data_IF_369883961871
#
_entry.id   IF_369883961871
#
_cell.length_a   1.000
_cell.length_b   1.000
_cell.length_c   1.000
_cell.angle_alpha   90.00
_cell.angle_beta   90.00
_cell.angle_gamma   90.00
#
_symmetry.space_group_name_H-M   'P 1'
#
loop_
_entity.id
_entity.type
_entity.pdbx_description
1 polymer ?
#
# COMPACT_ATOMS: atom_id res chain seq x y z
N UNK A 1 7.05 -3.41 25.07
CA UNK A 1 5.79 -2.67 24.94
C UNK A 1 5.73 -1.94 23.85
N UNK A 2 6.97 -1.77 22.99
CA UNK A 2 6.86 -1.10 21.87
C UNK A 2 5.66 -1.60 20.46
N UNK A 3 6.21 -2.66 20.20
CA UNK A 3 5.17 -3.60 19.58
C UNK A 3 3.48 -3.63 19.61
N UNK A 4 3.13 -3.64 21.16
CA UNK A 4 1.63 -3.73 21.37
C UNK A 4 1.01 -2.28 21.13
N UNK A 5 1.99 -1.05 21.58
CA UNK A 5 2.07 0.62 20.84
C UNK A 5 1.59 0.57 19.65
N UNK A 6 2.78 0.10 18.71
CA UNK A 6 2.66 -0.16 17.31
C UNK A 6 1.25 -0.45 17.06
N UNK A 7 1.15 -1.75 17.54
CA UNK A 7 -0.43 -2.35 17.27
C UNK A 7 -1.82 -1.87 17.11
N UNK A 8 -1.56 -1.08 18.56
CA UNK A 8 -3.26 -0.63 19.25
C UNK A 8 -2.91 0.82 18.07
N UNK A 9 -1.78 1.95 17.89
CA UNK A 9 -1.74 2.92 16.88
C UNK A 9 -2.29 2.06 16.05
N UNK A 10 -1.78 1.57 15.35
CA UNK A 10 -2.05 1.02 13.50
C UNK A 10 -3.45 1.14 13.54
N UNK A 11 -4.19 -0.01 14.58
CA UNK A 11 -5.58 -0.09 14.09
C UNK A 11 -6.29 0.49 14.49
N UNK A 12 -6.34 1.88 15.60
CA UNK A 12 -7.18 2.68 15.94
C UNK A 12 -6.61 4.01 14.66
N UNK A 13 -5.67 4.44 13.91
CA UNK A 13 -5.34 4.94 12.53
C UNK A 13 -5.74 4.33 11.74
N UNK A 14 -6.04 3.24 11.30
CA UNK A 14 -6.77 2.50 10.35
C UNK A 14 -8.01 2.55 10.04
N UNK A 15 -8.62 2.54 11.38
CA UNK A 15 -10.26 2.81 11.62
C UNK A 15 -10.36 4.25 11.70
N UNK A 16 -9.80 5.30 12.00
CA UNK A 16 -9.68 6.95 11.85
C UNK A 16 -10.19 7.15 10.23
N UNK A 17 -9.18 6.39 9.75
CA UNK A 17 -8.76 6.71 8.49
C UNK A 17 -9.19 5.94 7.00
N UNK A 18 -9.91 4.90 7.46
CA UNK A 18 -10.95 4.14 6.84
C UNK A 18 -12.30 4.84 6.29
N UNK A 19 -12.71 5.54 6.39
CA UNK A 19 -14.23 6.71 5.98
C UNK A 19 -13.09 7.47 4.78
N UNK A 20 -11.65 7.87 4.51
CA UNK A 20 -10.85 8.09 3.15
C UNK A 20 -10.86 6.99 2.39
N UNK A 21 -9.67 5.79 3.25
CA UNK A 21 -8.88 5.24 2.45
C UNK A 21 -10.37 4.16 1.68
N UNK A 22 -11.76 4.20 2.20
CA UNK A 22 -12.76 2.90 1.60
C UNK A 22 -12.98 3.83 0.34
N UNK A 23 -13.68 5.05 0.46
CA UNK A 23 -13.64 5.62 -0.89
C UNK A 23 -12.63 5.72 -2.36
N UNK A 24 -11.33 6.01 -1.64
CA UNK A 24 -10.70 6.04 -2.38
C UNK A 24 -10.09 4.89 -3.05
N UNK A 25 -10.25 3.75 -2.50
CA UNK A 25 -9.99 2.32 -2.96
C UNK A 25 -11.53 2.12 -3.88
N UNK A 26 -12.45 2.30 -3.84
CA UNK A 26 -13.44 2.35 -4.53
C UNK A 26 -13.37 3.16 -5.74
N UNK A 27 -12.86 4.52 -5.88
CA UNK A 27 -12.60 4.99 -7.03
C UNK A 27 -11.32 4.60 -7.97
N UNK A 28 -10.01 3.80 -7.16
CA UNK A 28 -9.27 3.63 -8.02
C UNK A 28 -9.94 2.12 -8.16
N UNK A 29 -10.56 1.39 -8.04
CA UNK A 29 -11.23 0.12 -8.42
C UNK A 29 -12.15 0.58 -9.56
N UNK A 30 -12.99 1.62 -9.66
CA UNK A 30 -13.91 1.99 -10.98
C UNK A 30 -13.03 2.33 -11.80
N UNK A 31 -11.86 2.72 -11.68
CA UNK A 31 -10.59 3.25 -13.06
C UNK A 31 -10.39 2.26 -13.74
N UNK A 32 -10.22 1.17 -13.70
CA UNK A 32 -9.66 0.00 -14.08
C UNK A 32 -10.27 -1.40 -13.42
N UNK A 33 -11.29 -1.55 -13.07
CA UNK A 33 -11.56 -2.43 -12.43
C UNK A 33 -10.81 -3.61 -11.75
N UNK A 34 -9.94 -3.63 -11.25
CA UNK A 34 -8.36 -3.81 -11.19
C UNK A 34 -8.15 -3.63 -9.48
N UNK A 35 -7.66 -4.84 -9.06
CA UNK A 35 -7.02 -4.12 -7.50
C UNK A 35 -6.75 -2.95 -7.27
N UNK A 36 -7.69 -2.41 -5.55
CA UNK A 36 -6.66 -0.77 -5.99
C UNK A 36 -5.70 -0.60 -5.11
N UNK A 37 -5.20 -2.25 -4.91
CA UNK A 37 -3.78 -2.75 -4.13
C UNK A 37 -2.64 -2.60 -4.78
N UNK A 38 -1.01 -2.15 -4.59
CA UNK A 38 -0.18 -2.31 -4.99
C UNK A 38 0.67 -3.17 -3.84
N UNK A 39 1.05 -3.94 -4.08
CA UNK A 39 2.06 -5.13 -3.05
C UNK A 39 3.46 -4.96 -3.44
N UNK A 40 4.45 -4.13 -2.89
CA UNK A 40 5.67 -4.18 -3.27
C UNK A 40 6.46 -4.86 -3.04
N UNK A 41 7.79 -5.79 -2.75
CA UNK A 41 9.23 -6.46 -1.81
C UNK A 41 10.10 -5.36 -1.28
N UNK A 42 9.95 -5.23 0.15
CA UNK A 42 11.32 -4.61 0.54
C UNK A 42 11.86 -5.13 1.81
N UNK A 43 13.33 -4.54 1.81
CA UNK A 43 13.90 -4.93 2.85
C UNK A 43 13.37 -5.14 4.00
N UNK A 44 13.23 -5.93 4.89
CA UNK A 44 12.96 -5.88 6.43
C UNK A 44 13.65 -5.88 7.26
N UNK A 45 13.99 -5.06 8.82
CA UNK A 45 14.50 -4.92 9.64
C UNK A 45 14.94 -6.43 10.05
N UNK A 46 16.39 -5.94 10.09
CA UNK A 46 17.06 -7.32 10.59
C UNK A 46 17.68 -8.53 9.23
N UNK A 47 16.85 -7.80 7.70
CA UNK A 47 17.32 -8.64 6.78
C UNK A 47 15.89 -9.33 6.47
N UNK A 48 16.14 -9.90 5.09
CA UNK A 48 14.62 -10.27 4.65
C UNK A 48 13.46 -10.07 4.05
N UNK A 49 12.76 -9.88 3.31
CA UNK A 49 11.66 -9.03 2.85
C UNK A 49 10.41 -9.25 3.20
N UNK A 50 9.98 -7.65 2.99
CA UNK A 50 8.47 -7.86 3.55
C UNK A 50 8.05 -7.43 2.33
N UNK A 51 6.14 -7.54 2.42
CA UNK A 51 5.30 -6.75 1.76
C UNK A 51 5.09 -5.95 1.65
N UNK A 52 5.57 -4.82 1.25
CA UNK A 52 4.38 -3.17 1.60
C UNK A 52 3.20 -2.82 0.68
N UNK A 53 2.15 -3.01 1.08
CA UNK A 53 0.73 -2.41 0.85
C UNK A 53 0.49 -1.17 0.77
N UNK A 54 0.57 -0.77 -0.73
CA UNK A 54 0.20 0.75 -0.79
C UNK A 54 -1.10 0.99 -1.76
N UNK A 55 -2.19 1.77 -1.78
CA UNK A 55 -2.78 2.05 -2.68
C UNK A 55 -2.23 2.66 -4.00
N UNK A 56 -2.57 1.80 -5.14
CA UNK A 56 -2.31 1.84 -6.34
C UNK A 56 -2.62 3.58 -6.97
N UNK A 57 -1.72 3.89 -7.18
CA UNK A 57 -2.03 5.22 -8.12
C UNK A 57 -1.43 5.17 -9.86
N UNK A 58 -1.06 4.11 -10.18
CA UNK A 58 -0.61 3.90 -11.33
C UNK A 58 -1.12 2.92 -12.59
N UNK A 59 -1.66 3.39 -13.78
CA UNK A 59 -2.37 1.43 -14.51
C UNK A 59 -1.88 0.35 -13.64
N UNK A 60 -2.51 -0.92 -14.19
CA UNK A 60 -1.90 -1.87 -13.94
C UNK A 60 -0.96 -2.28 -15.01
N UNK A 61 -0.22 -2.55 -14.02
CA UNK A 61 1.43 -3.17 -15.33
C UNK A 61 2.26 -2.21 -15.22
N UNK A 62 2.25 -0.80 -14.76
CA UNK A 62 2.90 -0.03 -15.05
C UNK A 62 4.13 -0.42 -14.41
N UNK A 63 4.31 -1.25 -13.11
CA UNK A 63 5.75 -1.59 -12.81
C UNK A 63 6.56 -2.93 -13.45
N UNK A 64 5.84 -3.11 -14.55
CA UNK A 64 7.04 -3.87 -15.75
C UNK A 64 7.04 -3.19 -17.07
N UNK A 65 6.97 -1.42 -16.81
CA UNK A 65 7.51 -0.71 -17.65
C UNK A 65 9.00 -0.35 -17.11
N UNK A 66 10.01 -0.41 -18.08
CA UNK A 66 11.19 -0.31 -17.59
C UNK A 66 11.96 1.00 -17.67
N UNK A 67 11.05 1.69 -17.10
CA UNK A 67 11.41 3.48 -16.98
C UNK A 67 12.10 3.60 -15.90
N UNK A 68 12.96 3.54 -15.63
CA UNK A 68 14.22 3.73 -14.57
C UNK A 68 13.67 4.79 -14.19
N UNK A 69 13.33 5.39 -12.55
CA UNK A 69 13.50 6.44 -12.10
C UNK A 69 14.53 6.95 -11.64
N UNK A 70 15.69 6.15 -11.82
CA UNK A 70 17.35 6.81 -11.27
C UNK A 70 17.84 6.98 -12.38
N UNK A 71 17.86 8.51 -12.40
CA UNK A 71 19.21 8.81 -13.68
C UNK A 71 19.71 8.98 -13.36
#
# INVERSE_FOLDING_TARGET
>A
MKRLLDILLSVFGLLVSAPVILPVMFLVWRQDGASPFYIAPRVACGGGEFRMVKLRSMVKGADKSQVDSTS
#
